data_IF_407892428368
#
_entry.id   IF_407892428368
#
_cell.length_a   1.000
_cell.length_b   1.000
_cell.length_c   1.000
_cell.angle_alpha   90.00
_cell.angle_beta   90.00
_cell.angle_gamma   90.00
#
_symmetry.space_group_name_H-M   'P 1'
#
loop_
_entity.id
_entity.type
_entity.pdbx_description
1 polymer ?
#
# COMPACT_ATOMS: atom_id res chain seq x y z
N UNK A 1 11.32 -12.78 14.60
CA UNK A 1 10.90 -13.73 13.64
C UNK A 1 11.48 -14.21 12.83
N UNK A 2 11.23 -15.68 12.73
CA UNK A 2 12.65 -16.54 11.88
C UNK A 2 11.67 -16.50 10.52
N UNK A 3 12.71 -16.72 9.61
CA UNK A 3 12.50 -16.29 7.90
C UNK A 3 12.35 -17.81 7.62
N UNK A 4 13.14 -18.17 8.04
CA UNK A 4 12.63 -19.98 7.76
C UNK A 4 10.95 -20.66 8.07
N UNK A 5 10.86 -20.14 9.07
CA UNK A 5 9.26 -20.28 9.54
C UNK A 5 8.36 -19.26 8.46
N UNK A 6 8.48 -18.16 8.64
CA UNK A 6 7.46 -17.57 7.20
C UNK A 6 7.72 -17.93 5.54
N UNK A 7 8.95 -18.07 5.45
CA UNK A 7 8.81 -19.37 3.99
C UNK A 7 8.16 -20.34 3.83
N UNK A 8 8.33 -21.35 5.37
CA UNK A 8 7.45 -22.42 5.20
C UNK A 8 5.90 -22.14 5.11
N UNK A 9 5.25 -21.06 6.26
CA UNK A 9 3.91 -21.02 6.54
C UNK A 9 3.27 -20.41 4.78
N UNK A 10 4.50 -19.44 4.17
CA UNK A 10 4.23 -19.28 2.90
C UNK A 10 3.79 -20.19 1.82
N UNK A 11 4.81 -20.80 1.69
CA UNK A 11 4.48 -22.16 0.82
C UNK A 11 2.97 -23.07 1.55
N UNK A 12 2.76 -23.22 2.17
CA UNK A 12 1.84 -23.86 3.09
C UNK A 12 0.41 -23.24 2.81
N UNK A 13 0.33 -21.86 3.00
CA UNK A 13 -0.84 -20.89 2.30
C UNK A 13 -0.95 -20.87 1.02
N UNK A 14 -0.06 -21.13 0.30
CA UNK A 14 -0.36 -20.92 -1.29
C UNK A 14 -0.82 -22.20 -1.26
N UNK A 15 -0.04 -23.52 -1.29
CA UNK A 15 -0.39 -25.00 -1.46
C UNK A 15 -1.57 -25.16 -1.16
N UNK A 16 -2.13 -24.94 -0.05
CA UNK A 16 -3.71 -25.35 0.56
C UNK A 16 -4.43 -24.53 0.21
N UNK A 17 -4.41 -23.30 -0.19
CA UNK A 17 -5.46 -22.00 -0.61
C UNK A 17 -5.55 -22.52 -2.70
N UNK A 18 -4.42 -23.18 -3.47
CA UNK A 18 -3.99 -23.08 -4.35
C UNK A 18 -4.06 -22.08 -5.11
N UNK A 19 -2.94 -20.92 -4.71
CA UNK A 19 -3.16 -19.44 -4.99
C UNK A 19 -2.44 -19.70 -6.17
N UNK A 20 -2.49 -18.64 -7.17
CA UNK A 20 -1.47 -18.42 -8.30
C UNK A 20 0.03 -17.96 -7.98
N UNK A 21 0.15 -16.99 -6.48
CA UNK A 21 1.07 -16.33 -6.40
C UNK A 21 1.44 -16.67 -4.79
N UNK A 22 2.56 -16.28 -4.18
CA UNK A 22 2.48 -16.60 -2.82
C UNK A 22 2.40 -14.98 -1.89
N UNK A 23 2.00 -14.92 -1.22
CA UNK A 23 1.14 -14.08 -0.35
C UNK A 23 2.26 -12.83 -0.38
N UNK A 24 1.84 -11.59 -0.26
CA UNK A 24 2.61 -10.91 -0.44
C UNK A 24 3.34 -10.51 1.60
N UNK A 25 4.58 -9.70 1.26
CA UNK A 25 4.90 -9.28 2.08
C UNK A 25 5.09 -8.26 2.46
N UNK A 26 4.64 -7.37 3.53
CA UNK A 26 4.58 -5.69 4.06
C UNK A 26 5.03 -5.68 5.18
N UNK A 27 6.07 -4.89 4.70
CA UNK A 27 6.50 -3.81 6.35
C UNK A 27 6.46 -2.63 6.39
N UNK A 28 5.64 -1.77 7.14
CA UNK A 28 5.81 -0.39 7.71
C UNK A 28 7.58 -0.37 7.91
N UNK A 29 7.98 0.37 7.04
CA UNK A 29 9.73 0.94 7.55
C UNK A 29 9.23 2.61 8.38
N UNK A 30 10.13 2.06 9.53
CA UNK A 30 10.70 3.29 10.86
C UNK A 30 11.41 4.64 9.82
N UNK A 31 12.15 4.15 9.15
CA UNK A 31 13.04 5.36 8.75
C UNK A 31 13.43 4.76 7.27
N UNK A 32 13.94 5.69 6.28
CA UNK A 32 14.43 5.29 5.45
C UNK A 32 15.59 4.56 4.82
N UNK A 33 16.40 4.59 5.91
CA UNK A 33 17.41 3.76 6.09
C UNK A 33 17.04 2.21 6.25
N UNK A 34 16.28 2.11 6.61
CA UNK A 34 15.59 0.11 6.60
C UNK A 34 15.18 0.06 5.54
N UNK A 35 15.21 0.66 3.95
CA UNK A 35 15.08 0.69 2.66
C UNK A 35 16.22 -0.45 2.03
N UNK A 36 15.46 -1.69 1.66
CA UNK A 36 16.33 -2.57 1.50
C UNK A 36 17.37 -2.08 0.34
N UNK A 37 18.49 -2.77 -0.01
CA UNK A 37 19.46 -1.95 -1.00
C UNK A 37 18.95 -2.35 -2.39
N UNK A 38 17.96 -3.80 -2.54
CA UNK A 38 17.71 -4.22 -4.02
C UNK A 38 15.90 -3.69 -4.17
N UNK A 39 15.73 -2.92 -3.16
CA UNK A 39 13.69 -2.03 -3.31
C UNK A 39 13.62 -1.17 -4.68
N UNK A 40 13.29 -0.84 -5.09
CA UNK A 40 13.34 -0.02 -6.48
C UNK A 40 11.65 0.88 -5.76
N UNK A 41 12.36 2.18 -6.15
CA UNK A 41 11.61 3.56 -5.71
C UNK A 41 11.01 3.82 -6.90
N UNK A 42 9.93 4.03 -6.92
CA UNK A 42 9.11 4.57 -8.14
C UNK A 42 9.44 5.68 -8.65
N UNK A 43 9.37 6.61 -7.65
CA UNK A 43 10.00 8.43 -8.78
C UNK A 43 11.00 8.41 -8.53
N UNK A 44 12.22 7.69 -7.85
CA UNK A 44 13.59 7.73 -8.06
C UNK A 44 14.06 6.94 -9.03
N UNK A 45 13.78 5.82 -9.53
CA UNK A 45 14.31 4.70 -9.83
C UNK A 45 13.54 4.42 -11.32
N UNK A 46 12.38 4.81 -11.32
CA UNK A 46 11.53 4.87 -12.17
C UNK A 46 11.35 5.84 -12.98
N UNK A 47 11.24 7.50 -12.30
CA UNK A 47 10.70 8.33 -12.92
C UNK A 47 9.53 8.69 -13.18
N UNK A 48 8.63 8.14 -12.36
CA UNK A 48 7.00 8.31 -12.01
C UNK A 48 6.37 7.96 -10.68
N UNK A 49 5.66 8.28 -10.56
CA UNK A 49 4.53 7.59 -9.03
C UNK A 49 3.46 6.89 -9.92
N UNK A 50 3.37 5.79 -8.88
CA UNK A 50 2.45 4.43 -8.73
C UNK A 50 1.69 4.66 -7.44
N UNK A 51 0.69 4.00 -7.98
CA UNK A 51 -0.93 3.90 -7.42
C UNK A 51 -0.30 2.64 -5.97
N UNK A 52 -0.59 2.78 -4.88
CA UNK A 52 0.01 1.13 -4.35
C UNK A 52 -0.35 0.14 -4.98
N UNK A 53 -1.46 -0.46 -5.41
CA UNK A 53 -2.01 -1.05 -5.96
C UNK A 53 -1.51 -1.67 -6.76
N UNK A 54 -0.78 -0.60 -8.04
CA UNK A 54 0.07 -0.88 -8.69
C UNK A 54 1.47 -1.21 -8.18
N UNK A 55 2.31 -1.17 -6.93
CA UNK A 55 3.20 -1.16 -6.42
C UNK A 55 3.08 -2.84 -6.16
N UNK A 56 2.37 -3.19 -5.39
CA UNK A 56 1.66 -4.86 -5.16
C UNK A 56 2.08 -5.71 -6.09
N UNK A 57 1.24 -4.97 -7.24
CA UNK A 57 0.81 -5.64 -8.83
C UNK A 57 2.37 -6.30 -8.60
N UNK A 58 2.93 -5.34 -9.57
CA UNK A 58 4.51 -5.04 -9.78
C UNK A 58 5.44 -5.99 -8.49
N UNK A 59 5.43 -6.10 -7.29
CA UNK A 59 5.76 -6.93 -6.42
C UNK A 59 4.79 -8.25 -6.31
N UNK A 60 3.91 -8.54 -6.09
CA UNK A 60 3.62 -9.92 -6.80
C UNK A 60 3.99 -10.59 -7.98
N UNK A 61 3.89 -10.20 -9.27
CA UNK A 61 3.56 -10.82 -10.32
C UNK A 61 5.18 -10.49 -10.52
N UNK A 62 6.18 -9.40 -10.81
CA UNK A 62 6.78 -8.76 -11.14
C UNK A 62 8.57 -9.57 -10.56
N UNK A 63 7.91 -10.09 -9.24
CA UNK A 63 8.73 -10.46 -7.87
C UNK A 63 9.62 -9.24 -7.81
N UNK A 64 9.46 -8.08 -7.56
CA UNK A 64 10.30 -6.85 -7.31
C UNK A 64 10.33 -6.64 -5.91
N UNK A 65 11.16 -6.11 -5.73
CA UNK A 65 10.94 -5.47 -3.97
C UNK A 65 10.59 -4.01 -3.53
N UNK A 66 9.67 -3.50 -3.49
CA UNK A 66 9.17 -2.00 -4.28
C UNK A 66 9.21 -1.30 -2.56
N UNK A 67 9.49 -0.21 -2.54
CA UNK A 67 9.30 0.59 -1.08
C UNK A 67 8.70 1.90 -1.69
N UNK A 68 7.53 2.01 -1.13
CA UNK A 68 6.39 2.82 -1.63
C UNK A 68 6.76 4.26 -0.79
N UNK A 69 7.72 5.36 -0.71
CA UNK A 69 7.22 6.62 0.15
C UNK A 69 6.01 7.18 -0.30
N UNK A 70 5.70 8.64 0.45
CA UNK A 70 5.00 9.58 0.73
C UNK A 70 5.15 10.20 -1.03
N UNK A 71 6.39 10.49 -1.50
CA UNK A 71 6.70 11.16 -2.95
C UNK A 71 6.28 10.18 -4.13
N UNK A 72 6.39 8.76 -3.81
CA UNK A 72 6.52 7.54 -4.88
C UNK A 72 4.70 7.30 -5.07
N UNK A 73 3.53 7.62 -4.53
CA UNK A 73 2.58 7.45 -4.47
C UNK A 73 1.60 8.53 -5.19
N UNK A 74 1.05 8.44 -5.91
CA UNK A 74 -0.39 9.12 -6.39
C UNK A 74 -1.25 9.18 -5.67
N UNK A 75 -1.69 7.62 -5.27
CA UNK A 75 -2.83 7.61 -4.43
C UNK A 75 -3.19 7.93 -3.41
N UNK A 76 -4.38 8.64 -2.87
CA UNK A 76 -4.71 9.37 -1.92
C UNK A 76 -4.79 8.50 -0.48
N UNK A 77 -5.32 7.63 -1.01
CA UNK A 77 -6.12 6.65 -0.07
C UNK A 77 -5.10 6.37 1.34
N UNK A 78 -3.85 5.70 0.29
CA UNK A 78 -2.66 5.02 1.26
C UNK A 78 -2.08 6.06 2.07
N UNK A 79 -1.52 7.42 1.46
CA UNK A 79 -0.70 8.55 2.18
C UNK A 79 -1.69 9.10 3.21
N UNK A 80 -2.84 9.25 2.89
CA UNK A 80 -4.01 9.13 4.47
C UNK A 80 -3.90 8.10 5.67
N UNK A 81 -4.11 7.01 5.10
CA UNK A 81 -4.42 5.79 5.32
C UNK A 81 -3.19 5.11 6.19
N UNK A 82 -2.64 5.12 5.45
CA UNK A 82 -0.70 5.11 6.51
C UNK A 82 -0.41 6.25 7.58
N UNK A 83 -0.97 6.90 7.28
CA UNK A 83 -0.22 8.14 8.17
C UNK A 83 0.37 8.89 7.68
N UNK A 84 1.01 8.89 5.96
CA UNK A 84 2.33 9.95 5.71
C UNK A 84 1.72 11.08 5.56
N UNK A 85 -0.13 11.63 5.53
CA UNK A 85 -0.08 13.24 5.38
C UNK A 85 -1.52 12.84 6.30
N UNK A 86 -1.94 14.14 6.97
CA UNK A 86 -2.95 14.61 7.93
C UNK A 86 -3.69 14.44 6.89
N UNK A 87 -5.36 14.07 7.09
CA UNK A 87 -6.13 14.62 5.89
C UNK A 87 -6.85 15.63 5.81
N UNK A 88 -6.91 16.49 4.82
CA UNK A 88 -7.77 17.80 4.53
C UNK A 88 -9.36 17.34 4.89
N UNK A 89 -9.29 19.28 5.37
CA UNK A 89 -11.09 19.22 5.76
C UNK A 89 -12.03 18.62 4.74
N UNK A 90 -11.42 18.58 3.30
CA UNK A 90 -12.14 18.08 2.28
C UNK A 90 -12.40 16.65 1.94
N UNK A 91 -11.34 15.97 2.22
CA UNK A 91 -11.77 14.80 2.59
C UNK A 91 -11.60 14.05 3.42
N UNK A 92 -11.94 14.17 4.46
CA UNK A 92 -13.09 14.40 5.59
C UNK A 92 -14.42 14.15 5.42
N UNK A 93 -14.67 15.29 4.63
CA UNK A 93 -16.10 15.52 3.91
C UNK A 93 -16.60 14.52 3.07
N UNK A 94 -15.72 13.31 2.70
CA UNK A 94 -15.77 12.56 1.38
C UNK A 94 -15.98 13.15 0.06
N UNK A 95 -15.07 14.83 0.07
CA UNK A 95 -15.11 15.72 -1.38
C UNK A 95 -14.41 14.95 -2.37
N UNK A 96 -13.66 13.79 -2.26
CA UNK A 96 -12.92 13.61 -3.44
C UNK A 96 -13.34 12.54 -4.45
N UNK A 97 -12.57 12.50 -5.27
CA UNK A 97 -12.62 11.64 -6.15
C UNK A 97 -12.63 10.29 -6.52
N UNK A 98 -12.63 9.26 -5.62
CA UNK A 98 -13.28 7.88 -5.43
C UNK A 98 -14.40 8.17 -4.66
N UNK A 99 -14.78 9.19 -4.15
CA UNK A 99 -16.66 9.67 -3.65
C UNK A 99 -17.07 9.91 -4.40
N UNK A 100 -17.06 10.73 -5.40
CA UNK A 100 -18.31 11.95 -6.92
C UNK A 100 -19.28 10.75 -7.12
N UNK A 101 -19.24 9.47 -7.39
CA UNK A 101 -20.23 8.82 -7.77
C UNK A 101 -20.92 7.99 -6.48
N UNK A 102 -20.75 8.37 -5.05
CA UNK A 102 -21.34 8.77 -3.64
C UNK A 102 -22.44 9.47 -3.51
N UNK A 103 -23.85 8.79 -2.81
CA UNK A 103 -24.03 9.77 -1.77
C UNK A 103 -23.30 10.30 -0.83
N UNK A 104 -23.24 12.04 -0.83
CA UNK A 104 -22.34 12.30 0.27
C UNK A 104 -22.53 12.12 1.49
N UNK A 105 -23.24 11.41 2.42
CA UNK A 105 -23.64 11.53 3.63
C UNK A 105 -22.95 10.00 3.79
N UNK A 106 -22.79 9.13 2.48
CA UNK A 106 -22.33 7.95 2.49
C UNK A 106 -20.76 7.98 2.55
N UNK A 107 -20.02 8.89 1.57
CA UNK A 107 -19.26 8.80 1.62
C UNK A 107 -18.20 9.31 3.02
N UNK A 108 -19.31 10.67 3.56
CA UNK A 108 -18.56 11.47 4.63
C UNK A 108 -18.49 9.60 5.88
N UNK A 109 -19.55 8.84 5.59
CA UNK A 109 -19.50 8.20 6.88
C UNK A 109 -18.37 7.05 6.82
N UNK A 110 -18.11 6.82 5.35
CA UNK A 110 -17.02 5.57 4.93
C UNK A 110 -15.34 6.36 5.37
N UNK A 111 -15.42 7.19 4.69
CA UNK A 111 -14.17 7.82 5.52
C UNK A 111 -13.84 8.45 6.93
N UNK A 112 -14.96 8.68 7.47
CA UNK A 112 -15.30 8.94 9.35
C UNK A 112 -14.69 7.70 9.56
N UNK A 113 -15.07 6.21 9.23
CA UNK A 113 -14.83 5.27 9.90
C UNK A 113 -13.31 4.26 9.32
N UNK A 114 -12.59 5.18 8.31
CA UNK A 114 -11.47 4.63 7.52
C UNK A 114 -10.11 4.61 9.00
N UNK A 115 -9.86 3.34 9.52
CA UNK A 115 -8.56 4.06 9.83
C UNK A 115 -7.09 5.07 9.91
N UNK A 116 -7.05 5.66 10.88
CA UNK A 116 -6.23 6.76 10.70
C UNK A 116 -5.05 6.48 12.00
N UNK A 117 -3.69 6.28 11.45
CA UNK A 117 -2.33 6.05 12.46
C UNK A 117 -1.31 7.16 12.06
#
# INVERSE_FOLDING_TARGET
MDLKNIHKNAKEIKNILCLPTYPLAIKMLSSKEDIPNEAKRPLKDMGYHLDLCQGFAISRWGKKTIAMLKEDMWCMAPTVGFGFVEPSPEWLEGNHHLSYAMNQKVARNIIQSTPRY
#
